data_IF_261417581644
#
_entry.id   IF_261417581644
#
_cell.length_a   1.000
_cell.length_b   1.000
_cell.length_c   1.000
_cell.angle_alpha   90.00
_cell.angle_beta   90.00
_cell.angle_gamma   90.00
#
_symmetry.space_group_name_H-M   'P 1'
#
loop_
_entity.id
_entity.type
_entity.pdbx_description
1 polymer ?
#
# COMPACT_ATOMS: atom_id res chain seq x y z
N UNK A 1 36.79 -6.15 29.11
CA UNK A 1 35.38 -5.74 28.04
C UNK A 1 36.23 -5.60 27.02
N UNK A 2 36.23 -5.97 25.71
CA UNK A 2 36.65 -6.09 24.43
C UNK A 2 35.97 -4.48 23.81
N UNK A 3 36.73 -3.69 23.41
CA UNK A 3 36.33 -2.47 22.99
C UNK A 3 35.89 -2.84 21.20
N UNK A 4 34.93 -2.06 21.48
CA UNK A 4 34.26 -2.35 19.73
C UNK A 4 34.84 -1.74 18.89
N UNK A 5 35.15 -2.43 17.60
CA UNK A 5 35.76 -1.53 16.33
C UNK A 5 34.87 -0.80 15.66
N UNK A 6 35.29 0.59 15.92
CA UNK A 6 34.90 1.79 15.59
C UNK A 6 35.35 2.72 14.73
N UNK A 7 34.85 2.64 13.36
CA UNK A 7 35.11 3.35 11.82
C UNK A 7 34.70 4.63 11.79
N UNK A 8 35.66 5.28 10.37
CA UNK A 8 35.46 6.96 10.49
C UNK A 8 34.58 7.23 9.45
N UNK A 9 34.76 6.17 8.53
CA UNK A 9 33.81 6.38 7.44
C UNK A 9 33.45 5.26 6.58
N UNK A 10 32.51 5.00 5.58
CA UNK A 10 32.16 3.78 5.15
C UNK A 10 33.34 3.28 4.14
N UNK A 11 34.19 3.68 4.03
CA UNK A 11 35.11 2.79 3.33
C UNK A 11 36.11 2.18 3.64
N UNK A 12 36.08 2.27 5.02
CA UNK A 12 37.00 1.58 6.20
C UNK A 12 35.99 0.69 6.59
N UNK A 13 34.63 0.16 6.72
CA UNK A 13 33.68 -0.71 6.89
C UNK A 13 34.25 -1.86 6.35
N UNK A 14 34.60 -2.84 6.75
CA UNK A 14 34.63 -4.34 6.41
C UNK A 14 33.47 -4.85 5.85
N UNK A 15 33.86 -5.71 4.67
CA UNK A 15 32.40 -6.56 4.11
C UNK A 15 31.89 -7.29 5.07
N UNK A 16 30.30 -7.18 5.04
CA UNK A 16 29.91 -7.88 6.42
C UNK A 16 29.16 -7.27 7.32
N UNK A 17 29.56 -5.89 7.74
CA UNK A 17 29.41 -5.04 8.38
C UNK A 17 27.77 -4.28 7.97
N UNK A 18 27.01 -4.29 8.45
CA UNK A 18 25.81 -3.61 8.25
C UNK A 18 25.10 -2.81 9.27
N UNK A 19 24.52 -1.82 8.76
CA UNK A 19 22.91 -1.20 9.76
C UNK A 19 22.07 -1.87 10.03
N UNK A 20 21.27 -2.25 11.04
CA UNK A 20 20.47 -2.67 10.97
C UNK A 20 19.37 -2.48 9.85
N UNK A 21 19.26 -1.67 9.38
CA UNK A 21 18.42 -1.06 8.03
C UNK A 21 18.99 -1.49 7.17
N UNK A 22 19.96 -1.70 6.59
CA UNK A 22 20.21 -2.61 5.30
C UNK A 22 20.64 -3.65 5.49
N UNK A 23 20.63 -4.55 6.83
CA UNK A 23 20.27 -5.96 7.06
C UNK A 23 18.74 -6.55 6.81
N UNK A 24 18.13 -5.26 7.15
CA UNK A 24 16.06 -5.78 6.88
C UNK A 24 16.18 -5.26 5.91
N UNK A 25 16.19 -4.01 4.85
CA UNK A 25 16.15 -3.90 3.85
C UNK A 25 16.50 -4.65 2.25
N UNK A 26 18.14 -5.52 2.14
CA UNK A 26 18.71 -5.65 1.13
C UNK A 26 18.80 -7.56 1.95
N UNK A 27 19.13 -7.79 2.81
CA UNK A 27 19.24 -8.93 3.39
C UNK A 27 18.42 -10.18 4.02
N UNK A 28 17.28 -8.99 3.84
CA UNK A 28 16.06 -9.83 4.85
C UNK A 28 16.77 -9.97 6.36
N UNK A 29 17.37 -9.81 6.95
CA UNK A 29 17.98 -9.92 8.40
C UNK A 29 17.84 -9.61 9.10
N UNK A 30 17.80 -9.79 10.52
CA UNK A 30 17.99 -8.89 11.71
C UNK A 30 18.92 -9.64 12.26
N UNK A 31 19.50 -8.38 13.41
CA UNK A 31 20.34 -9.24 14.72
C UNK A 31 20.33 -10.02 15.44
N UNK A 32 21.09 -11.07 15.55
CA UNK A 32 20.69 -12.02 16.81
C UNK A 32 20.20 -11.51 18.33
N UNK A 33 21.36 -10.41 18.47
CA UNK A 33 20.91 -9.60 19.79
C UNK A 33 21.00 -7.84 19.29
N UNK A 34 20.16 -7.06 19.35
CA UNK A 34 20.64 -5.63 19.14
C UNK A 34 20.88 -5.13 20.00
N UNK A 35 21.10 -5.47 21.30
CA UNK A 35 21.43 -4.87 22.29
C UNK A 35 23.60 -5.16 22.11
N UNK A 36 23.88 -6.09 20.94
CA UNK A 36 24.90 -6.23 21.18
C UNK A 36 25.46 -5.87 20.22
N UNK A 37 25.82 -4.81 19.41
CA UNK A 37 26.76 -4.37 18.14
C UNK A 37 27.90 -5.27 17.97
N UNK A 38 28.23 -5.27 16.31
CA UNK A 38 29.68 -5.50 16.27
C UNK A 38 30.56 -4.74 15.90
N UNK A 39 29.95 -3.64 15.90
CA UNK A 39 30.70 -2.48 15.30
C UNK A 39 30.00 -1.09 15.64
N UNK A 40 30.51 0.04 15.43
CA UNK A 40 30.48 1.55 15.55
C UNK A 40 31.31 2.03 14.71
N UNK A 41 30.30 3.12 13.75
CA UNK A 41 30.73 4.11 12.48
C UNK A 41 29.86 5.28 13.04
N UNK A 42 31.41 6.69 12.59
CA UNK A 42 30.92 7.94 12.58
C UNK A 42 30.76 8.08 10.99
N UNK A 43 29.61 8.68 10.38
CA UNK A 43 29.62 8.80 9.46
C UNK A 43 28.77 10.21 8.88
N UNK A 44 29.04 10.78 7.67
CA UNK A 44 27.77 11.97 7.35
C UNK A 44 26.69 10.93 6.60
N UNK A 45 25.18 11.51 7.26
CA UNK A 45 24.14 10.88 6.32
C UNK A 45 23.07 11.72 6.83
N UNK A 46 22.46 12.41 5.60
CA UNK A 46 21.68 13.58 5.43
C UNK A 46 22.56 14.74 5.44
N UNK A 47 23.73 15.32 5.26
CA UNK A 47 24.45 15.98 5.57
C UNK A 47 24.92 16.65 7.08
N UNK A 48 24.82 15.52 7.74
CA UNK A 48 25.20 15.84 9.20
C UNK A 48 25.86 14.61 9.67
N UNK A 49 26.71 14.83 10.40
CA UNK A 49 27.57 13.56 11.10
C UNK A 49 27.23 12.53 12.36
N UNK A 50 26.57 11.35 11.70
CA UNK A 50 26.03 10.77 12.64
C UNK A 50 26.44 9.52 13.35
N UNK A 51 26.60 8.72 14.39
CA UNK A 51 26.94 7.14 14.53
C UNK A 51 25.56 6.56 14.06
N UNK A 52 26.60 5.56 13.43
CA UNK A 52 25.82 4.05 13.33
C UNK A 52 26.23 2.99 14.09
N UNK A 53 25.29 1.91 14.36
CA UNK A 53 25.58 0.88 15.07
C UNK A 53 25.60 -0.15 13.84
N UNK A 54 26.91 -0.95 14.02
CA UNK A 54 26.67 -2.15 12.75
C UNK A 54 26.83 -3.77 13.37
N UNK A 55 26.39 -4.62 12.24
CA UNK A 55 25.92 -5.87 13.01
C UNK A 55 26.96 -6.86 11.60
N UNK A 56 27.34 -7.76 12.17
CA UNK A 56 28.36 -8.65 11.54
C UNK A 56 27.00 -9.63 10.70
N UNK A 57 27.06 -9.87 9.49
CA UNK A 57 25.92 -10.72 8.44
C UNK A 57 26.19 -12.30 9.10
N UNK A 58 27.16 -12.82 9.73
CA UNK A 58 27.37 -14.14 10.46
C UNK A 58 25.90 -13.89 11.82
N UNK A 59 26.24 -13.03 12.42
CA UNK A 59 25.25 -12.44 13.55
C UNK A 59 24.12 -12.05 13.42
N UNK A 60 23.79 -12.73 12.56
CA UNK A 60 21.95 -12.52 12.28
C UNK A 60 21.30 -13.56 11.75
N UNK A 61 19.92 -13.18 12.06
CA UNK A 61 18.92 -14.49 11.43
C UNK A 61 18.06 -13.91 10.57
N UNK A 62 17.62 -15.14 9.61
CA UNK A 62 16.54 -14.31 7.90
C UNK A 62 15.61 -14.46 9.00
N UNK A 63 14.84 -12.52 8.50
CA UNK A 63 13.61 -12.54 9.10
C UNK A 63 12.58 -13.36 7.91
N UNK A 64 11.59 -13.85 9.09
CA UNK A 64 10.41 -14.82 9.11
C UNK A 64 9.44 -13.91 8.10
N UNK A 65 9.16 -13.87 7.16
CA UNK A 65 8.13 -12.90 6.36
C UNK A 65 6.65 -13.54 7.43
N UNK A 66 5.87 -12.33 7.40
CA UNK A 66 4.81 -12.66 8.28
C UNK A 66 4.00 -13.62 7.18
N UNK A 67 3.11 -14.53 7.45
CA UNK A 67 1.97 -15.05 7.04
C UNK A 67 1.18 -14.51 6.75
N UNK A 68 0.08 -14.12 5.50
CA UNK A 68 -1.11 -13.97 6.32
C UNK A 68 -1.80 -14.81 5.54
N UNK A 69 -2.77 -15.47 6.17
CA UNK A 69 -3.94 -16.57 5.79
C UNK A 69 -5.31 -15.59 5.33
N UNK A 70 -5.07 -16.33 3.84
CA UNK A 70 -6.84 -15.84 3.72
C UNK A 70 -7.10 -16.90 2.69
N UNK A 71 -6.85 -18.38 3.00
CA UNK A 71 -7.70 -19.33 2.44
C UNK A 71 -9.40 -19.65 2.88
N UNK A 72 -9.67 -19.14 3.76
CA UNK A 72 -11.02 -18.67 3.68
C UNK A 72 -11.84 -17.70 3.22
N UNK A 73 -10.82 -16.73 2.73
CA UNK A 73 -11.29 -15.60 2.05
C UNK A 73 -11.70 -15.83 0.50
N UNK A 74 -12.60 -15.69 -0.04
CA UNK A 74 -12.91 -15.83 -1.42
C UNK A 74 -13.00 -14.31 -2.17
N UNK A 75 -13.35 -13.87 -3.12
CA UNK A 75 -13.18 -13.07 -4.01
C UNK A 75 -14.86 -12.79 -4.82
N UNK A 76 -15.69 -13.41 -3.36
CA UNK A 76 -17.21 -12.81 -3.12
C UNK A 76 -17.42 -10.92 -2.93
N UNK A 77 -18.30 -10.28 -3.12
CA UNK A 77 -18.35 -8.76 -3.26
C UNK A 77 -18.34 -8.46 -1.48
N UNK A 78 -19.13 -9.53 -0.97
CA UNK A 78 -18.71 -9.51 0.75
C UNK A 78 -17.34 -9.13 1.25
N UNK A 79 -16.24 -10.08 0.97
CA UNK A 79 -15.11 -10.13 1.15
C UNK A 79 -14.26 -8.49 0.59
N UNK A 80 -14.60 -8.69 -0.73
CA UNK A 80 -13.87 -7.50 -1.31
C UNK A 80 -14.41 -6.11 -1.17
N UNK A 81 -15.63 -5.77 -0.75
CA UNK A 81 -16.31 -4.52 -0.37
C UNK A 81 -15.80 -4.54 0.97
N UNK A 82 -15.58 -5.02 2.05
CA UNK A 82 -15.06 -5.27 2.96
C UNK A 82 -13.22 -4.60 3.34
N UNK A 83 -12.79 -5.31 2.14
CA UNK A 83 -11.52 -5.61 2.04
C UNK A 83 -10.98 -3.51 1.42
N UNK A 84 -11.72 -3.42 0.51
CA UNK A 84 -11.91 -1.94 -0.32
C UNK A 84 -12.10 -1.14 1.14
N UNK A 85 -13.06 -1.21 2.00
CA UNK A 85 -13.26 -0.41 3.17
C UNK A 85 -12.34 -0.12 4.11
N UNK A 86 -11.26 -1.32 4.23
CA UNK A 86 -10.00 -1.74 5.27
C UNK A 86 -9.13 -0.50 4.63
N UNK A 87 -8.98 -0.90 3.21
CA UNK A 87 -7.26 0.16 2.35
C UNK A 87 -7.89 1.29 2.41
N UNK A 88 -9.10 1.79 2.20
CA UNK A 88 -9.98 3.28 1.94
C UNK A 88 -9.31 4.04 3.53
N UNK A 89 -9.78 3.28 5.13
CA UNK A 89 -9.81 4.03 5.73
C UNK A 89 -8.53 3.76 6.61
N UNK A 90 -7.13 3.23 5.83
CA UNK A 90 -5.68 3.05 6.06
C UNK A 90 -5.39 4.18 5.29
N UNK A 91 -5.67 4.31 4.00
CA UNK A 91 -5.44 5.64 3.09
C UNK A 91 -5.60 7.22 3.94
N UNK A 92 -7.00 6.86 4.40
CA UNK A 92 -7.70 8.08 4.82
C UNK A 92 -6.86 8.58 6.43
N UNK A 93 -6.33 7.18 7.12
CA UNK A 93 -4.98 7.71 8.56
C UNK A 93 -3.75 7.94 7.61
N UNK A 94 -3.70 7.81 6.77
CA UNK A 94 -2.49 8.20 6.39
C UNK A 94 -2.33 9.39 5.46
N UNK A 95 -3.65 10.04 5.29
CA UNK A 95 -4.27 11.26 4.96
C UNK A 95 -4.10 12.12 6.26
N UNK A 96 -4.35 12.00 7.09
CA UNK A 96 -4.30 12.98 8.31
C UNK A 96 -3.27 12.75 8.98
N UNK A 97 -2.52 11.80 9.11
CA UNK A 97 -1.07 11.44 9.65
C UNK A 97 -0.29 12.13 8.70
N UNK A 98 -0.32 13.03 7.56
CA UNK A 98 0.40 13.69 6.76
C UNK A 98 0.03 14.85 7.20
N UNK A 99 -1.16 15.04 7.40
CA UNK A 99 -1.50 16.56 7.24
C UNK A 99 -1.23 17.08 8.89
N UNK A 100 -1.28 16.44 9.23
CA UNK A 100 -0.59 16.78 11.08
C UNK A 100 0.96 16.76 11.43
N UNK A 101 1.57 16.11 10.45
CA UNK A 101 3.31 16.06 10.47
C UNK A 101 3.41 16.96 10.17
N UNK A 102 2.97 17.65 8.68
CA UNK A 102 3.23 18.66 8.19
C UNK A 102 2.73 20.08 9.07
N UNK A 103 2.13 20.37 9.94
CA UNK A 103 1.58 21.60 10.76
C UNK A 103 2.81 20.87 11.49
N UNK A 104 3.39 20.36 12.35
CA UNK A 104 4.66 19.70 13.19
C UNK A 104 5.74 20.10 12.46
N UNK A 105 5.86 20.46 11.15
CA UNK A 105 7.05 20.51 10.46
C UNK A 105 7.86 18.96 10.61
N UNK A 106 7.23 18.25 10.45
CA UNK A 106 7.78 16.65 10.68
C UNK A 106 7.82 16.14 9.53
N UNK A 107 9.04 16.80 8.39
CA UNK A 107 8.83 16.52 6.75
C UNK A 107 9.19 15.05 6.94
N UNK A 108 10.11 14.12 7.07
CA UNK A 108 10.10 12.78 6.77
C UNK A 108 8.62 11.97 7.24
N UNK A 109 8.02 12.06 8.39
CA UNK A 109 6.79 11.76 8.28
C UNK A 109 5.60 12.07 7.16
N UNK A 110 5.64 13.49 7.09
CA UNK A 110 5.10 14.33 5.76
C UNK A 110 5.21 12.89 4.60
N UNK A 111 6.95 13.01 4.47
CA UNK A 111 6.71 11.97 3.08
C UNK A 111 6.44 10.21 2.99
N UNK A 112 6.83 10.04 4.13
CA UNK A 112 6.51 8.76 4.68
C UNK A 112 5.09 7.76 4.45
N UNK A 113 3.82 9.05 5.33
CA UNK A 113 2.66 9.38 5.02
C UNK A 113 2.28 9.06 3.77
N UNK A 114 2.73 10.66 2.94
CA UNK A 114 2.35 10.42 1.64
C UNK A 114 2.82 9.16 0.54
N UNK A 115 3.79 8.71 0.49
CA UNK A 115 3.85 7.34 0.08
C UNK A 115 3.14 6.50 0.13
N UNK A 116 2.37 6.40 1.64
CA UNK A 116 1.40 4.88 1.92
C UNK A 116 0.23 5.60 1.17
N UNK A 117 -0.28 6.68 1.68
CA UNK A 117 -1.80 7.13 1.16
C UNK A 117 -1.39 6.56 -0.14
N UNK A 118 -1.03 7.24 -1.35
CA UNK A 118 -0.51 7.21 -2.46
C UNK A 118 -0.80 5.92 -3.08
N UNK A 119 -0.46 5.00 -2.61
CA UNK A 119 0.20 3.18 -2.55
C UNK A 119 -1.46 2.64 -2.02
N UNK A 120 -2.23 3.19 -1.21
CA UNK A 120 -3.20 2.79 -0.82
C UNK A 120 -4.29 3.09 -1.40
N UNK A 121 -4.08 4.50 -1.78
CA UNK A 121 -5.67 4.74 -2.97
C UNK A 121 -5.22 4.12 -4.75
N UNK A 122 -3.90 4.43 -4.87
CA UNK A 122 -4.13 3.66 -6.16
C UNK A 122 -4.36 1.63 -5.98
N UNK A 123 -4.31 0.91 -4.84
CA UNK A 123 -4.82 -0.25 -5.04
C UNK A 123 -5.98 -0.20 -4.51
N UNK A 124 -6.74 0.51 -3.75
CA UNK A 124 -8.45 0.60 -4.19
C UNK A 124 -8.98 1.47 -5.55
N UNK A 125 -8.09 2.44 -6.45
CA UNK A 125 -8.85 2.76 -7.49
C UNK A 125 -8.91 0.76 -8.54
N UNK A 126 -7.40 0.28 -8.79
CA UNK A 126 -7.16 -0.46 -9.27
C UNK A 126 -8.38 -1.26 -9.24
N UNK A 127 -8.54 -1.87 -8.49
CA UNK A 127 -9.33 -2.60 -7.94
C UNK A 127 -10.81 -2.31 -7.99
N UNK A 128 -11.23 -1.24 -7.83
CA UNK A 128 -12.58 -0.43 -7.73
C UNK A 128 -13.06 -0.60 -9.65
N UNK A 129 -12.05 -0.26 -10.87
CA UNK A 129 -11.93 -0.44 -11.90
C UNK A 129 -12.68 -2.27 -12.38
N UNK A 130 -11.76 -2.97 -11.68
CA UNK A 130 -11.99 -4.32 -12.15
C UNK A 130 -13.24 -5.09 -11.32
N UNK A 131 -13.74 -4.13 -10.71
CA UNK A 131 -15.17 -4.19 -9.74
C UNK A 131 -16.19 -3.98 -10.65
N UNK A 132 -15.76 -2.78 -11.23
CA UNK A 132 -16.88 -2.31 -12.39
C UNK A 132 -16.96 -2.76 -13.70
N UNK A 133 -16.01 -3.37 -14.52
CA UNK A 133 -15.78 -4.16 -15.38
C UNK A 133 -16.52 -5.62 -14.95
N UNK A 134 -16.42 -6.49 -14.21
CA UNK A 134 -16.85 -7.53 -13.53
C UNK A 134 -18.26 -7.27 -13.16
N UNK A 135 -19.16 -6.27 -13.05
CA UNK A 135 -19.93 -5.56 -12.80
C UNK A 135 -20.14 -5.91 -11.04
N UNK A 136 -19.73 -6.62 -10.29
CA UNK A 136 -19.23 -6.03 -8.95
C UNK A 136 -19.43 -4.63 -8.19
N UNK A 137 -19.45 -3.57 -8.63
CA UNK A 137 -19.27 -2.50 -8.75
C UNK A 137 -20.34 -2.07 -9.18
N UNK A 138 -20.81 -0.86 -8.70
CA UNK A 138 -21.69 0.26 -9.81
C UNK A 138 -21.41 1.50 -9.73
N UNK A 139 -21.68 2.34 -10.25
CA UNK A 139 -21.20 4.00 -10.52
C UNK A 139 -22.83 4.44 -10.32
N UNK A 140 -22.83 4.80 -9.39
CA UNK A 140 -24.29 6.09 -8.61
C UNK A 140 -24.63 7.08 -8.91
N UNK A 141 -23.58 8.10 -9.32
CA UNK A 141 -23.74 9.39 -9.53
C UNK A 141 -22.07 10.02 -9.19
N UNK A 142 -22.46 11.22 -8.64
CA UNK A 142 -20.94 12.00 -8.99
C UNK A 142 -20.53 13.18 -7.67
N UNK A 143 -20.00 13.12 -7.02
CA UNK A 143 -19.86 14.28 -5.83
C UNK A 143 -18.98 15.62 -6.63
N UNK A 144 -19.37 17.02 -6.48
CA UNK A 144 -18.14 17.99 -6.98
C UNK A 144 -18.11 18.80 -5.60
N UNK A 145 -16.85 18.69 -5.10
CA UNK A 145 -16.39 19.44 -4.10
C UNK A 145 -15.52 20.22 -4.35
N UNK A 146 -15.49 21.94 -4.37
CA UNK A 146 -14.98 22.85 -5.25
C UNK A 146 -14.63 22.50 -6.14
N UNK A 147 -13.37 22.62 -7.25
CA UNK A 147 -13.10 22.24 -7.92
C UNK A 147 -12.51 20.70 -8.37
N UNK A 148 -12.94 20.06 -7.84
CA UNK A 148 -12.97 18.16 -7.88
C UNK A 148 -13.94 17.43 -7.95
N UNK A 149 -13.93 16.62 -9.33
CA UNK A 149 -14.77 15.75 -9.35
C UNK A 149 -14.82 14.12 -8.87
N UNK A 150 -15.79 13.70 -7.64
CA UNK A 150 -15.56 12.08 -7.85
C UNK A 150 -16.76 11.19 -8.33
N UNK A 151 -16.80 9.96 -8.89
CA UNK A 151 -17.44 9.19 -9.12
C UNK A 151 -17.52 8.67 -7.35
N UNK A 152 -18.60 8.58 -7.23
CA UNK A 152 -19.40 7.64 -5.92
C UNK A 152 -19.85 6.39 -6.75
N UNK A 153 -18.93 5.30 -6.09
CA UNK A 153 -19.11 3.64 -6.76
C UNK A 153 -19.65 3.20 -5.61
N UNK A 154 -20.30 2.39 -5.61
CA UNK A 154 -20.97 1.39 -4.78
C UNK A 154 -20.36 0.02 -4.83
N UNK A 155 -20.23 -0.91 -3.88
CA UNK A 155 -19.55 -2.00 -3.87
C UNK A 155 -20.05 -2.95 -2.37
N UNK A 156 -20.58 -3.98 -2.94
CA UNK A 156 -21.86 -4.29 -1.02
C UNK A 156 -22.57 -3.32 -0.35
N UNK A 157 -21.63 -3.27 0.64
CA UNK A 157 -22.78 -2.27 1.90
C UNK A 157 -21.88 -0.54 1.65
N UNK A 158 -20.80 -1.04 1.07
CA UNK A 158 -19.91 0.21 1.23
C UNK A 158 -19.95 1.07 -0.30
N UNK A 159 -19.71 2.58 -0.07
CA UNK A 159 -19.43 3.26 -0.87
C UNK A 159 -18.04 3.72 -1.09
N UNK A 160 -17.55 4.43 -2.42
CA UNK A 160 -16.46 4.64 -2.28
C UNK A 160 -16.07 5.80 -3.23
N UNK A 161 -15.44 7.01 -3.20
CA UNK A 161 -15.28 8.44 -4.11
C UNK A 161 -14.01 7.44 -4.55
N UNK A 162 -14.11 7.83 -6.46
CA UNK A 162 -13.08 7.74 -7.18
C UNK A 162 -12.86 9.18 -7.77
N UNK A 163 -11.41 9.99 -7.82
CA UNK A 163 -11.44 11.25 -8.60
C UNK A 163 -11.70 10.68 -10.20
N UNK A 164 -12.23 11.83 -10.87
CA UNK A 164 -12.36 11.73 -12.46
C UNK A 164 -11.95 13.32 -12.85
N UNK A 165 -11.49 13.52 -13.69
CA UNK A 165 -11.25 14.20 -14.70
C UNK A 165 -12.43 15.19 -15.40
N UNK A 166 -12.94 16.86 -14.96
CA UNK A 166 -13.99 17.25 -15.41
C UNK A 166 -14.48 16.67 -16.83
N UNK A 167 -13.58 16.42 -17.77
CA UNK A 167 -13.99 16.16 -19.15
C UNK A 167 -14.20 15.11 -19.55
N UNK A 168 -14.47 13.86 -18.43
CA UNK A 168 -14.64 12.65 -18.48
C UNK A 168 -16.46 12.73 -17.94
N UNK A 169 -16.39 13.44 -17.46
CA UNK A 169 -17.85 13.56 -16.15
C UNK A 169 -19.41 13.39 -17.12
N UNK A 170 -19.02 13.90 -18.31
CA UNK A 170 -20.25 13.98 -19.35
C UNK A 170 -21.18 12.60 -19.70
N UNK A 171 -20.05 11.87 -19.28
CA UNK A 171 -20.29 10.19 -19.91
C UNK A 171 -21.14 9.53 -19.16
N UNK A 172 -21.44 10.57 -17.68
CA UNK A 172 -22.46 9.71 -16.13
C UNK A 172 -23.43 11.05 -15.51
N UNK A 173 -23.51 12.13 -16.96
CA UNK A 173 -24.39 13.40 -16.41
C UNK A 173 -26.24 12.47 -16.06
N UNK A 174 -26.37 11.45 -16.41
CA UNK A 174 -27.54 10.60 -16.82
C UNK A 174 -27.66 10.11 -15.24
N UNK A 175 -26.45 9.82 -14.32
CA UNK A 175 -26.75 9.79 -12.93
C UNK A 175 -27.16 10.72 -12.19
N UNK A 176 -26.50 11.73 -12.60
CA UNK A 176 -26.18 13.19 -11.58
C UNK A 176 -26.01 13.39 -10.60
N UNK A 177 -25.86 14.82 -9.95
CA UNK A 177 -25.25 14.76 -8.78
C UNK A 177 -25.73 14.60 -7.21
N UNK A 178 -24.98 13.71 -6.95
CA UNK A 178 -25.37 13.63 -5.24
C UNK A 178 -25.03 14.52 -4.38
N UNK A 179 -25.81 15.07 -4.08
CA UNK A 179 -25.66 16.53 -2.62
C UNK A 179 -25.28 16.30 -1.50
N UNK A 180 -26.56 14.66 -1.26
CA UNK A 180 -26.22 14.26 0.05
C UNK A 180 -24.81 13.51 1.07
N UNK A 181 -24.54 14.16 1.99
CA UNK A 181 -23.60 13.75 2.44
C UNK A 181 -23.61 12.38 3.14
N UNK A 182 -22.89 11.44 2.39
CA UNK A 182 -22.95 9.89 3.09
C UNK A 182 -22.10 10.59 4.55
N UNK A 183 -22.67 9.71 5.85
CA UNK A 183 -22.61 9.75 6.86
C UNK A 183 -20.99 9.30 6.80
N UNK A 184 -20.04 9.85 7.88
CA UNK A 184 -18.39 8.87 7.95
C UNK A 184 -19.06 7.68 8.62
N UNK A 185 -18.81 6.79 8.13
CA UNK A 185 -19.24 5.48 8.71
C UNK A 185 -18.09 4.76 9.89
N UNK A 186 -19.13 4.82 10.62
CA UNK A 186 -19.39 4.50 12.16
C UNK A 186 -18.24 3.21 12.15
N UNK A 187 -16.90 3.20 13.19
CA UNK A 187 -16.23 1.54 13.32
C UNK A 187 -16.96 0.55 13.02
N UNK A 188 -17.46 0.18 11.48
CA UNK A 188 -18.22 -1.27 11.01
C UNK A 188 -17.75 -2.20 11.80
N UNK A 189 -17.94 -3.34 12.15
CA UNK A 189 -17.35 -4.55 12.62
C UNK A 189 -17.06 -5.36 11.19
N UNK A 190 -15.83 -5.76 10.95
CA UNK A 190 -15.33 -6.05 9.83
C UNK A 190 -14.84 -7.29 10.09
N UNK A 191 -14.79 -8.77 9.16
CA UNK A 191 -14.12 -9.71 9.21
C UNK A 191 -12.82 -10.62 8.98
N UNK A 192 -12.34 -9.39 8.07
CA UNK A 192 -10.41 -9.17 7.73
C UNK A 192 -10.25 -8.02 8.61
N UNK A 193 -8.54 -8.32 8.92
CA UNK A 193 -7.75 -7.21 8.91
C UNK A 193 -7.21 -6.62 8.00
N UNK A 194 -6.50 -5.59 8.13
CA UNK A 194 -5.81 -4.72 7.37
C UNK A 194 -4.44 -5.77 6.08
N UNK A 195 -4.33 -6.51 6.90
CA UNK A 195 -2.95 -7.59 6.17
C UNK A 195 -3.81 -8.49 4.72
N UNK A 196 -5.23 -8.70 5.67
CA UNK A 196 -5.79 -10.41 4.91
C UNK A 196 -6.46 -8.78 3.74
N UNK A 197 -7.29 -7.89 3.70
CA UNK A 197 -7.89 -7.19 3.11
C UNK A 197 -6.50 -7.00 1.93
N UNK A 198 -5.34 -6.28 2.52
CA UNK A 198 -4.57 -5.69 1.32
C UNK A 198 -3.93 -7.05 0.52
N UNK A 199 -3.11 -8.30 0.90
CA UNK A 199 -3.68 -9.63 0.59
C UNK A 199 -4.53 -10.54 -0.67
N UNK A 200 -5.57 -10.20 -0.10
CA UNK A 200 -6.38 -10.59 -0.65
C UNK A 200 -7.23 -9.33 -2.28
N UNK A 201 -6.99 -8.72 -2.32
CA UNK A 201 -7.39 -7.11 -2.91
C UNK A 201 -6.16 -7.50 -4.03
N UNK A 202 -5.09 -7.48 -3.54
CA UNK A 202 -3.45 -8.12 -4.59
C UNK A 202 -3.58 -9.25 -5.49
N UNK A 203 -4.34 -10.39 -5.02
CA UNK A 203 -4.51 -11.68 -4.96
C UNK A 203 -5.37 -11.22 -6.76
N UNK A 204 -6.80 -10.78 -6.04
CA UNK A 204 -7.70 -10.76 -7.07
C UNK A 204 -7.82 -9.94 -8.42
N UNK A 205 -6.67 -9.09 -7.78
CA UNK A 205 -6.15 -8.23 -9.53
C UNK A 205 -5.03 -9.18 -9.92
N UNK A 206 -4.53 -9.87 -9.83
CA UNK A 206 -3.68 -10.75 -10.80
C UNK A 206 -4.05 -11.74 -10.78
N UNK A 207 -5.38 -12.33 -10.43
CA UNK A 207 -5.86 -13.59 -11.15
C UNK A 207 -6.26 -13.19 -12.86
N UNK A 208 -6.49 -11.94 -13.01
CA UNK A 208 -6.90 -11.47 -14.59
C UNK A 208 -5.92 -11.97 -15.48
N UNK A 209 -4.79 -11.44 -15.16
CA UNK A 209 -3.65 -11.52 -16.32
C UNK A 209 -3.34 -12.16 -16.95
N UNK A 210 -4.16 -13.76 -16.53
CA UNK A 210 -3.67 -14.93 -16.71
C UNK A 210 -5.02 -15.59 -18.08
N UNK A 211 -6.34 -14.99 -18.64
CA UNK A 211 -6.81 -15.28 -19.33
C UNK A 211 -7.21 -14.04 -20.50
N UNK A 212 -6.29 -13.96 -21.47
CA UNK A 212 -7.04 -14.20 -22.86
C UNK A 212 -6.34 -15.12 -23.50
N UNK A 213 -7.73 -15.97 -23.77
CA UNK A 213 -7.43 -16.80 -24.88
C UNK A 213 -7.37 -15.77 -26.30
N UNK A 214 -5.87 -15.73 -26.84
CA UNK A 214 -6.58 -15.20 -28.50
C UNK A 214 -7.31 -16.06 -29.01
N UNK A 215 -8.45 -15.81 -29.57
CA UNK A 215 -9.33 -16.39 -30.63
C UNK A 215 -8.68 -16.59 -32.19
N UNK A 216 -7.67 -17.80 -32.03
CA UNK A 216 -7.07 -17.91 -33.47
C UNK A 216 -8.27 -18.35 -34.40
N UNK A 217 -8.19 -17.43 -35.20
CA UNK A 217 -9.18 -17.45 -36.03
C UNK A 217 -8.95 -19.04 -37.45
N UNK A 218 -9.85 -20.00 -36.95
CA UNK A 218 -9.91 -20.94 -38.21
C UNK A 218 -9.85 -20.24 -39.58
N UNK A 219 -8.91 -20.36 -40.16
CA UNK A 219 -9.30 -20.04 -41.79
C UNK A 219 -9.14 -21.46 -42.17
N UNK A 220 -10.57 -22.09 -42.35
CA UNK A 220 -10.98 -23.04 -42.96
C UNK A 220 -10.34 -22.70 -44.45
N UNK A 221 -9.86 -23.08 -45.75
CA UNK A 221 -9.05 -23.77 -46.86
C UNK A 221 -9.29 -25.09 -47.13
N UNK A 222 -10.58 -24.84 -47.94
CA UNK A 222 -11.72 -25.94 -48.34
C UNK A 222 -11.50 -25.50 -49.60
N UNK A 223 -11.01 -25.98 -50.75
CA UNK A 223 -11.14 -25.85 -52.69
C UNK A 223 -10.39 -25.25 -52.87
#
# INVERSE_FOLDING_TARGET
>A
MRELPHFHNWHNVPSGFYTKTTLRNDFKRKPLDEAKPDATLKAIGGGIWRDFVLYHINHTIPIKPRQVDISTLDFSVHYLSQALYRINKHAKKHRDTKQQSYLDSNYQVVSAAKTKQLKYYELKNVVLDKLLEEKKATVIGYHKMFNYYYLLITCGEYSFHKPIHKKNIDNYNDLGVLDQIIAAEHDKQLDINFYQAEKLLRCYISVTTTQIPHLDSKKDNSV
#
